data_IF_122197371958
#
_entry.id   IF_122197371958
#
_cell.length_a   1.000
_cell.length_b   1.000
_cell.length_c   1.000
_cell.angle_alpha   90.00
_cell.angle_beta   90.00
_cell.angle_gamma   90.00
#
_symmetry.space_group_name_H-M   'P 1'
#
loop_
_entity.id
_entity.type
_entity.pdbx_description
1 polymer ?
#
# COMPACT_ATOMS: atom_id res chain seq x y z
N UNK A 1 -16.13 -5.54 -37.10
CA UNK A 1 -17.19 -5.16 -36.71
C UNK A 1 -17.22 -3.88 -37.13
N UNK A 2 -18.58 -3.56 -37.85
CA UNK A 2 -19.37 -2.04 -37.97
C UNK A 2 -20.21 -1.85 -36.59
N UNK A 3 -20.15 -0.10 -35.91
CA UNK A 3 -20.64 -0.60 -34.49
C UNK A 3 -21.78 0.32 -35.14
N UNK A 4 -23.34 0.11 -34.26
CA UNK A 4 -24.62 1.03 -34.34
C UNK A 4 -25.26 1.40 -33.46
N UNK A 5 -25.98 2.96 -33.66
CA UNK A 5 -25.88 3.76 -32.22
C UNK A 5 -27.15 2.51 -31.33
N UNK A 6 -26.56 2.23 -30.18
CA UNK A 6 -27.25 1.17 -29.29
C UNK A 6 -26.46 -0.06 -29.08
N UNK A 7 -25.32 -0.47 -29.60
CA UNK A 7 -24.53 -1.08 -29.58
C UNK A 7 -23.94 -0.96 -28.08
N UNK A 8 -24.27 -2.63 -27.34
CA UNK A 8 -23.27 -2.41 -26.16
C UNK A 8 -21.86 -3.46 -26.06
N UNK A 9 -20.90 -2.78 -25.41
CA UNK A 9 -20.17 -4.34 -25.32
C UNK A 9 -20.10 -4.08 -23.50
N UNK A 10 -20.26 -5.67 -23.61
CA UNK A 10 -19.59 -5.97 -21.74
C UNK A 10 -18.41 -6.59 -21.57
N UNK A 11 -17.80 -6.15 -20.45
CA UNK A 11 -16.04 -7.00 -20.35
C UNK A 11 -16.41 -7.02 -18.61
N UNK A 12 -16.02 -8.48 -18.83
CA UNK A 12 -16.27 -8.95 -16.82
C UNK A 12 -14.88 -8.78 -16.90
N UNK A 13 -14.16 -8.65 -15.92
CA UNK A 13 -12.65 -8.83 -15.35
C UNK A 13 -13.03 -9.58 -14.48
N UNK A 14 -12.57 -11.03 -14.17
CA UNK A 14 -12.81 -11.71 -13.00
C UNK A 14 -11.47 -11.44 -12.04
N UNK A 15 -12.02 -11.09 -10.55
CA UNK A 15 -11.60 -10.45 -9.56
C UNK A 15 -11.43 -12.12 -8.36
N UNK A 16 -10.25 -12.32 -8.39
CA UNK A 16 -9.67 -12.92 -7.76
C UNK A 16 -8.38 -12.71 -6.82
N UNK A 17 -8.17 -13.17 -5.77
CA UNK A 17 -6.86 -13.31 -5.02
C UNK A 17 -5.26 -13.90 -5.91
N UNK A 18 -4.56 -13.37 -6.22
CA UNK A 18 -3.52 -14.02 -6.61
C UNK A 18 -1.67 -13.36 -6.04
N UNK A 19 -0.63 -14.05 -5.91
CA UNK A 19 0.30 -13.94 -5.21
C UNK A 19 1.35 -14.00 -6.17
N UNK A 20 2.31 -12.94 -6.51
CA UNK A 20 3.47 -12.59 -7.01
C UNK A 20 4.70 -12.71 -6.04
N UNK A 21 5.79 -13.89 -6.50
CA UNK A 21 6.68 -13.86 -5.39
C UNK A 21 7.94 -12.83 -6.54
N UNK A 22 8.77 -12.42 -5.96
CA UNK A 22 10.16 -11.79 -6.20
C UNK A 22 11.16 -12.24 -6.24
N UNK A 23 11.58 -13.57 -7.13
CA UNK A 23 13.03 -13.85 -6.49
C UNK A 23 14.46 -13.09 -5.97
N UNK A 24 14.39 -12.25 -7.49
CA UNK A 24 15.83 -11.32 -6.99
C UNK A 24 15.78 -9.93 -5.79
N UNK A 25 13.91 -10.07 -5.40
CA UNK A 25 13.72 -9.27 -4.14
C UNK A 25 13.66 -10.31 -2.73
N UNK A 26 14.50 -11.03 -2.45
CA UNK A 26 14.79 -11.62 -1.14
C UNK A 26 13.23 -12.60 -0.80
N UNK A 27 13.05 -13.33 -2.14
CA UNK A 27 11.83 -13.77 -2.58
C UNK A 27 10.38 -13.27 -1.30
N UNK A 28 10.38 -11.82 -1.35
CA UNK A 28 9.22 -11.17 -1.30
C UNK A 28 7.67 -11.56 -1.85
N UNK A 29 6.99 -11.35 -1.79
CA UNK A 29 5.51 -11.41 -2.35
C UNK A 29 4.63 -10.08 -2.20
N UNK A 30 3.96 -10.19 -3.23
CA UNK A 30 3.02 -8.92 -3.71
C UNK A 30 1.66 -9.66 -3.75
N UNK A 31 0.63 -9.03 -3.37
CA UNK A 31 -0.82 -9.72 -3.01
C UNK A 31 -1.32 -8.97 -4.10
N UNK A 32 -2.11 -9.54 -5.63
CA UNK A 32 -2.54 -8.93 -5.84
C UNK A 32 -4.38 -9.35 -6.26
N UNK A 33 -5.66 -8.29 -6.50
CA UNK A 33 -7.05 -8.81 -6.52
C UNK A 33 -7.53 -8.27 -7.91
N UNK A 34 -7.56 -9.12 -8.77
CA UNK A 34 -7.92 -9.34 -10.34
C UNK A 34 -6.56 -8.36 -10.75
N UNK A 35 -6.35 -6.97 -11.03
CA UNK A 35 -5.57 -6.10 -11.94
C UNK A 35 -5.12 -5.34 -10.79
N UNK A 36 -5.47 -5.34 -9.30
CA UNK A 36 -5.19 -4.66 -8.18
C UNK A 36 -4.03 -5.13 -7.60
N UNK A 37 -2.71 -4.29 -7.17
CA UNK A 37 -1.79 -4.59 -6.98
C UNK A 37 -2.30 -3.81 -5.31
N UNK A 38 -2.05 -4.34 -4.20
CA UNK A 38 -2.45 -4.62 -2.78
C UNK A 38 -1.20 -3.73 -2.29
N UNK A 39 -1.58 -2.81 -1.17
CA UNK A 39 -0.40 -2.20 -0.45
C UNK A 39 -0.99 -2.19 1.10
N UNK A 40 0.06 -2.46 2.04
CA UNK A 40 -0.47 -2.30 3.68
C UNK A 40 -1.42 -1.22 4.04
N UNK A 41 -2.11 -1.48 4.46
CA UNK A 41 -2.85 0.05 4.91
C UNK A 41 -2.74 0.49 6.15
N UNK A 42 -1.93 1.71 6.04
CA UNK A 42 -0.62 2.21 6.82
C UNK A 42 -2.15 3.69 7.27
N UNK A 43 -2.29 3.68 8.38
CA UNK A 43 -2.37 5.22 9.13
C UNK A 43 -1.33 6.31 8.74
N UNK A 44 -2.27 7.45 8.20
CA UNK A 44 -1.61 8.73 7.42
C UNK A 44 -1.20 9.74 8.27
N UNK A 45 -0.28 10.40 8.94
CA UNK A 45 -0.21 11.50 10.17
C UNK A 45 0.52 13.20 8.94
N UNK A 46 -0.22 13.55 8.29
CA UNK A 46 -0.12 14.70 7.60
C UNK A 46 0.46 15.80 8.75
N UNK A 47 2.03 16.50 8.12
CA UNK A 47 2.68 17.07 9.18
C UNK A 47 2.97 18.53 7.71
N UNK A 48 2.65 19.42 7.81
CA UNK A 48 2.87 20.50 7.26
C UNK A 48 3.53 21.25 7.87
N UNK A 49 5.08 21.66 6.62
CA UNK A 49 6.20 22.21 6.63
C UNK A 49 6.35 23.42 5.77
N UNK A 50 7.21 24.55 6.64
CA UNK A 50 7.23 25.79 5.43
C UNK A 50 8.14 25.25 4.63
N UNK A 51 7.26 25.51 3.29
CA UNK A 51 7.92 24.46 1.68
C UNK A 51 9.33 25.55 1.62
N UNK A 52 9.64 26.66 2.15
CA UNK A 52 11.06 27.26 1.94
C UNK A 52 12.07 26.49 2.74
N UNK A 53 11.68 25.98 3.67
CA UNK A 53 12.64 25.04 4.56
C UNK A 53 12.58 24.09 3.95
N UNK A 54 11.93 23.25 3.50
CA UNK A 54 11.96 21.77 2.52
C UNK A 54 12.12 21.47 1.67
N UNK A 55 12.60 22.80 0.85
CA UNK A 55 13.48 22.88 -0.64
C UNK A 55 14.70 22.02 -0.86
N UNK A 56 14.66 21.05 -1.67
CA UNK A 56 16.17 20.36 -1.41
C UNK A 56 16.53 20.77 -3.14
N UNK A 57 17.72 20.74 -3.63
CA UNK A 57 18.57 20.78 -4.33
C UNK A 57 17.99 21.68 -5.36
N UNK A 58 17.56 21.06 -6.66
CA UNK A 58 17.20 21.80 -7.65
C UNK A 58 16.14 22.42 -7.51
N UNK A 59 15.21 22.01 -6.16
CA UNK A 59 13.87 23.03 -5.98
C UNK A 59 14.25 24.50 -5.89
N UNK A 60 13.59 24.84 -6.86
CA UNK A 60 13.82 26.46 -6.52
C UNK A 60 13.00 26.78 -6.03
N UNK A 61 12.98 27.58 -4.98
CA UNK A 61 11.26 28.81 -4.28
C UNK A 61 10.96 29.72 -5.29
N UNK A 62 10.27 30.02 -5.96
CA UNK A 62 9.97 30.86 -6.62
C UNK A 62 9.78 32.52 -5.54
N UNK A 63 10.96 33.27 -5.45
CA UNK A 63 10.92 34.49 -4.60
C UNK A 63 9.65 35.37 -4.38
N UNK A 64 8.30 35.11 -5.31
CA UNK A 64 7.25 35.90 -4.49
C UNK A 64 6.00 34.66 -4.45
N UNK A 65 6.64 33.39 -4.10
CA UNK A 65 5.56 32.16 -3.40
C UNK A 65 5.20 32.64 -2.32
N UNK A 66 4.15 32.55 -1.69
CA UNK A 66 3.81 32.72 -0.34
C UNK A 66 3.76 31.04 0.38
N UNK A 67 4.82 30.97 1.12
CA UNK A 67 4.56 29.27 1.91
C UNK A 67 3.90 29.25 3.12
N UNK A 68 3.23 30.18 3.29
CA UNK A 68 1.32 29.30 3.97
C UNK A 68 0.21 29.32 3.16
N UNK A 69 0.53 29.97 1.70
CA UNK A 69 -0.38 29.60 1.34
C UNK A 69 -0.29 28.12 0.59
N UNK A 70 1.47 27.83 0.07
CA UNK A 70 1.41 26.36 -0.67
C UNK A 70 2.68 25.74 0.17
N UNK A 71 2.36 25.48 1.27
CA UNK A 71 2.87 24.56 2.02
C UNK A 71 3.13 22.94 1.88
N UNK A 72 4.44 22.86 1.63
CA UNK A 72 4.83 21.72 1.84
C UNK A 72 4.08 20.16 2.96
N UNK A 73 3.49 18.97 2.46
CA UNK A 73 2.72 18.48 3.01
C UNK A 73 3.27 17.10 3.28
N UNK A 74 3.75 16.68 4.50
CA UNK A 74 4.73 15.51 4.44
C UNK A 74 4.06 14.49 5.16
N UNK A 75 4.18 13.19 4.77
CA UNK A 75 2.79 12.26 5.62
C UNK A 75 3.82 11.00 5.89
N UNK A 76 4.05 10.78 7.47
CA UNK A 76 4.42 9.68 8.58
C UNK A 76 3.52 8.56 8.50
N UNK A 77 4.03 7.70 8.86
CA UNK A 77 2.43 6.30 9.11
C UNK A 77 2.67 6.65 10.62
N UNK A 78 1.34 6.32 10.87
CA UNK A 78 0.78 6.92 12.01
C UNK A 78 0.05 5.34 12.64
N UNK A 79 0.83 4.04 11.55
CA UNK A 79 0.69 3.09 12.77
C UNK A 79 1.26 2.10 12.15
N UNK A 80 1.77 0.90 12.91
CA UNK A 80 3.05 0.03 12.45
C UNK A 80 2.82 -0.28 10.74
N UNK A 81 4.11 -0.46 10.26
CA UNK A 81 4.03 -0.52 8.63
C UNK A 81 5.12 -1.79 8.41
N UNK A 82 5.90 -2.10 9.02
CA UNK A 82 6.90 -2.97 8.94
C UNK A 82 6.58 -4.87 8.98
N UNK A 83 5.36 -5.04 8.23
CA UNK A 83 5.21 -6.38 8.66
C UNK A 83 5.82 -7.44 7.64
N UNK A 84 5.93 -8.68 7.90
CA UNK A 84 5.92 -9.59 6.72
C UNK A 84 4.49 -10.36 6.75
N UNK A 85 4.53 -10.96 5.76
CA UNK A 85 3.01 -11.50 5.75
C UNK A 85 3.31 -13.26 5.95
N UNK A 86 1.98 -13.90 6.81
CA UNK A 86 2.46 -15.29 6.85
C UNK A 86 1.41 -15.72 6.19
N UNK A 87 1.95 -16.71 5.77
CA UNK A 87 1.69 -17.47 4.59
C UNK A 87 1.31 -18.88 4.71
N UNK A 88 0.22 -19.85 4.58
CA UNK A 88 0.16 -21.06 4.69
C UNK A 88 1.01 -21.43 3.75
N UNK A 89 1.88 -22.94 4.05
CA UNK A 89 2.94 -23.32 2.79
C UNK A 89 2.01 -24.41 2.22
N UNK A 90 0.90 -24.50 2.13
CA UNK A 90 0.37 -25.53 1.20
C UNK A 90 -0.94 -24.24 -0.09
N UNK A 91 -1.46 -23.91 1.13
CA UNK A 91 -2.24 -22.98 0.10
C UNK A 91 -1.92 -21.07 0.60
N UNK A 92 -1.00 -20.16 0.22
CA UNK A 92 -0.70 -19.46 0.55
C UNK A 92 -1.76 -18.31 0.84
N UNK A 93 -2.42 -18.25 0.05
CA UNK A 93 -3.60 -17.10 0.44
C UNK A 93 -5.13 -17.68 1.33
N UNK A 94 -4.64 -18.71 2.20
CA UNK A 94 -5.71 -19.28 2.80
C UNK A 94 -6.36 -18.37 3.98
N UNK A 95 -5.57 -17.62 4.57
CA UNK A 95 -5.86 -16.51 5.78
C UNK A 95 -6.05 -15.12 4.97
N UNK A 96 -6.65 -15.14 3.81
CA UNK A 96 -6.77 -13.64 3.05
C UNK A 96 -8.23 -13.63 2.76
N UNK A 97 -9.06 -12.85 3.16
CA UNK A 97 -10.31 -12.44 3.36
C UNK A 97 -10.41 -11.24 2.49
N UNK A 98 -11.05 -10.89 1.35
CA UNK A 98 -11.63 -9.95 0.81
C UNK A 98 -13.12 -9.39 1.21
N UNK A 99 -13.00 -8.27 1.36
CA UNK A 99 -13.98 -7.47 2.07
C UNK A 99 -14.81 -6.35 0.82
N UNK A 100 -15.89 -6.09 0.53
CA UNK A 100 -16.11 -5.08 0.12
C UNK A 100 -16.66 -3.84 0.49
N UNK A 101 -16.92 -3.15 0.69
CA UNK A 101 -17.57 -1.92 1.15
C UNK A 101 -18.74 -1.35 0.30
N UNK A 102 -19.33 -0.07 0.87
CA UNK A 102 -19.75 0.30 -0.57
C UNK A 102 -19.32 1.19 -0.92
N UNK A 103 -19.44 1.58 -2.82
CA UNK A 103 -18.92 2.63 -2.75
C UNK A 103 -18.76 4.48 -2.32
N UNK A 104 -17.91 5.20 -2.18
CA UNK A 104 -18.31 6.08 -1.54
C UNK A 104 -18.97 6.94 -1.95
N UNK A 105 -20.03 8.11 -1.34
CA UNK A 105 -20.68 9.20 -1.79
C UNK A 105 -20.19 9.84 -2.56
N UNK A 106 -19.19 10.60 -2.29
CA UNK A 106 -18.32 11.30 -3.28
C UNK A 106 -17.77 11.14 -4.11
N UNK A 107 -18.08 9.82 -4.99
CA UNK A 107 -16.97 9.14 -6.07
C UNK A 107 -15.63 9.34 -6.07
N UNK A 108 -14.95 9.04 -4.96
CA UNK A 108 -13.63 9.26 -4.16
C UNK A 108 -12.98 8.28 -3.58
N UNK A 109 -12.51 6.78 -4.47
CA UNK A 109 -12.28 5.65 -3.68
C UNK A 109 -10.79 5.53 -3.09
N UNK A 110 -10.14 6.74 -4.00
CA UNK A 110 -7.99 6.87 -3.35
C UNK A 110 -7.50 7.40 -2.23
N UNK A 111 -8.25 7.07 -1.11
CA UNK A 111 -7.85 7.57 -0.28
C UNK A 111 -7.61 5.93 0.92
N UNK A 112 -6.98 5.82 1.98
CA UNK A 112 -7.18 4.78 2.88
C UNK A 112 -8.73 4.82 3.74
N UNK A 113 -9.32 6.34 4.02
CA UNK A 113 -10.34 6.15 4.56
C UNK A 113 -11.61 5.75 3.52
N UNK A 114 -12.01 6.22 2.13
CA UNK A 114 -12.60 6.02 1.29
C UNK A 114 -13.10 4.79 0.81
N UNK A 115 -11.83 3.80 0.31
CA UNK A 115 -11.41 3.03 -0.41
C UNK A 115 -12.25 1.63 -0.09
N UNK A 116 -13.37 1.18 -1.42
CA UNK A 116 -14.28 0.02 -1.16
C UNK A 116 -13.98 -1.16 -0.57
N UNK A 117 -12.29 -1.18 -1.31
CA UNK A 117 -11.78 -3.08 -1.29
C UNK A 117 -10.87 -2.73 -0.25
N UNK A 118 -11.41 -4.00 0.93
CA UNK A 118 -10.13 -4.02 2.05
C UNK A 118 -9.65 -5.94 1.70
N UNK A 119 -8.64 -6.35 2.00
CA UNK A 119 -8.11 -7.43 2.21
C UNK A 119 -7.71 -7.80 3.42
N UNK A 120 -8.10 -8.48 4.40
CA UNK A 120 -7.35 -9.24 5.60
C UNK A 120 -6.63 -10.17 5.76
N UNK A 121 -5.44 -9.68 6.11
CA UNK A 121 -4.78 -10.92 6.26
C UNK A 121 -3.97 -10.93 6.82
N UNK A 122 -2.91 -12.06 7.86
CA UNK A 122 -1.93 -11.94 8.65
C UNK A 122 -0.56 -11.81 8.63
N UNK A 123 -0.27 -10.51 8.99
CA UNK A 123 1.23 -10.71 9.37
C UNK A 123 1.81 -10.79 10.52
N UNK A 124 2.94 -10.33 10.94
CA UNK A 124 4.19 -9.81 12.16
C UNK A 124 4.96 -9.42 11.72
N UNK A 125 5.07 -8.51 12.93
CA UNK A 125 6.24 -7.43 12.97
C UNK A 125 7.79 -7.95 12.75
N UNK A 126 8.48 -6.52 11.51
CA UNK A 126 9.89 -6.97 11.71
C UNK A 126 10.26 -5.77 12.30
N UNK A 127 10.90 -5.70 13.58
CA UNK A 127 11.25 -4.98 14.36
C UNK A 127 12.52 -3.97 13.54
N UNK A 128 13.15 -4.69 13.43
CA UNK A 128 14.41 -4.61 12.61
C UNK A 128 14.65 -3.40 11.09
N UNK A 129 13.14 -3.51 10.88
CA UNK A 129 12.85 -2.99 9.30
C UNK A 129 12.26 -1.39 9.56
N UNK A 130 13.39 -0.47 9.74
CA UNK A 130 13.09 0.71 10.22
C UNK A 130 13.08 1.75 9.10
N UNK A 131 12.55 2.70 9.51
CA UNK A 131 12.87 4.03 8.04
C UNK A 131 14.06 4.52 8.36
N UNK A 132 14.55 4.95 7.36
CA UNK A 132 15.95 5.49 6.98
C UNK A 132 16.45 7.04 7.20
N UNK A 133 17.04 7.51 8.04
CA UNK A 133 17.74 8.91 8.12
C UNK A 133 16.84 9.90 7.04
N UNK A 134 16.68 9.40 5.41
CA UNK A 134 15.82 9.86 4.47
C UNK A 134 14.35 9.72 4.31
N UNK A 135 13.78 9.20 5.46
CA UNK A 135 12.37 8.59 5.94
C UNK A 135 11.52 7.42 4.69
N UNK A 136 12.80 6.86 3.84
CA UNK A 136 12.80 6.31 3.68
C UNK A 136 12.04 4.17 4.45
N UNK A 137 11.64 3.16 3.70
CA UNK A 137 11.67 2.25 4.37
C UNK A 137 13.25 1.22 3.95
N UNK A 138 13.81 0.89 5.11
CA UNK A 138 15.63 0.48 4.77
C UNK A 138 15.21 -0.84 4.40
N UNK A 139 16.51 -1.30 3.34
CA UNK A 139 16.43 -2.67 2.82
C UNK A 139 15.41 -3.66 3.39
N UNK A 140 14.55 -4.35 2.22
CA UNK A 140 13.46 -5.35 2.26
C UNK A 140 14.36 -6.33 3.36
N UNK A 141 13.59 -6.70 4.45
CA UNK A 141 14.17 -7.83 5.03
C UNK A 141 14.29 -9.54 4.66
N UNK A 142 15.23 -10.17 4.67
CA UNK A 142 14.95 -11.89 4.51
C UNK A 142 13.67 -12.15 4.86
N UNK A 143 13.39 -13.33 4.28
CA UNK A 143 12.34 -14.51 4.57
C UNK A 143 12.48 -14.96 6.09
N UNK A 144 11.64 -14.80 7.15
CA UNK A 144 11.63 -15.74 8.01
C UNK A 144 12.14 -14.37 8.90
N UNK A 145 12.62 -13.30 8.92
CA UNK A 145 12.75 -12.42 9.79
C UNK A 145 11.88 -11.57 10.80
N UNK A 146 10.52 -11.88 10.67
CA UNK A 146 9.45 -11.81 11.43
C UNK A 146 9.71 -12.30 13.03
N UNK A 147 9.23 -11.16 13.84
CA UNK A 147 9.24 -11.49 15.33
C UNK A 147 8.11 -11.04 15.89
N UNK A 148 7.62 -11.98 16.98
CA UNK A 148 6.15 -11.49 17.75
C UNK A 148 5.25 -12.35 17.53
N UNK A 149 3.86 -12.00 17.97
CA UNK A 149 2.99 -12.74 17.86
C UNK A 149 2.16 -12.20 16.07
N UNK A 150 1.45 -13.08 15.86
CA UNK A 150 0.38 -12.93 14.42
C UNK A 150 -0.72 -11.56 14.65
N UNK A 151 -0.84 -10.73 13.99
CA UNK A 151 -1.78 -10.21 13.71
C UNK A 151 -2.37 -9.84 12.67
N UNK A 152 -3.85 -9.28 13.02
CA UNK A 152 -4.36 -9.23 11.47
C UNK A 152 -3.53 -8.25 11.32
N UNK A 153 -3.82 -8.07 9.73
CA UNK A 153 -3.52 -6.78 9.23
C UNK A 153 -4.32 -6.32 7.86
N UNK A 154 -4.03 -5.45 7.42
CA UNK A 154 -5.25 -4.72 6.16
C UNK A 154 -4.48 -4.49 5.19
N UNK A 155 -4.48 -5.02 3.94
CA UNK A 155 -4.45 -4.70 2.91
C UNK A 155 -5.58 -3.67 1.87
N UNK A 156 -5.18 -3.18 1.41
CA UNK A 156 -5.95 -2.33 0.55
C UNK A 156 -5.14 -2.14 -1.03
N UNK A 157 -5.68 -1.60 -2.34
CA UNK A 157 -5.52 -1.01 -3.41
C UNK A 157 -4.25 -0.01 -3.23
N UNK A 158 -3.44 0.10 -4.00
CA UNK A 158 -1.97 0.77 -3.88
C UNK A 158 -2.38 2.13 -4.25
N UNK A 159 -3.17 1.84 -4.93
CA UNK A 159 -3.67 3.58 -5.70
C UNK A 159 -4.82 4.17 -4.44
N UNK A 160 -5.12 3.23 -3.47
CA UNK A 160 -5.33 4.39 -2.47
C UNK A 160 -4.95 4.40 -1.13
N UNK A 161 -3.58 4.30 -1.56
CA UNK A 161 -2.62 4.57 -0.39
C UNK A 161 -1.32 5.56 -0.44
N UNK A 162 -1.37 6.54 -0.14
CA UNK A 162 -0.21 7.75 -0.02
C UNK A 162 1.33 6.94 0.22
N UNK A 163 1.15 5.84 1.56
CA UNK A 163 2.19 5.40 2.08
C UNK A 163 2.17 3.89 1.98
N UNK A 164 2.99 3.34 0.69
CA UNK A 164 2.99 2.24 0.39
C UNK A 164 4.11 1.22 0.72
N UNK A 165 3.35 -0.10 1.30
CA UNK A 165 4.25 -1.20 1.35
C UNK A 165 3.39 -2.23 0.55
N UNK A 166 3.91 -2.87 -0.31
CA UNK A 166 3.37 -3.63 -1.50
C UNK A 166 4.35 -4.79 -1.77
N UNK A 167 5.28 -5.11 -1.55
CA UNK A 167 6.63 -6.32 -1.66
C UNK A 167 6.67 -6.28 -0.09
N UNK A 168 6.32 -7.19 0.08
CA UNK A 168 6.57 -8.26 1.57
C UNK A 168 7.84 -8.94 1.68
N UNK A 169 8.24 -8.78 2.87
CA UNK A 169 8.58 -10.50 3.72
C UNK A 169 7.93 -10.92 3.74
N UNK A 170 8.42 -12.43 3.95
CA UNK A 170 7.00 -13.73 4.06
C UNK A 170 7.78 -14.94 4.92
N UNK A 171 6.76 -15.22 5.85
CA UNK A 171 7.14 -16.33 6.77
C UNK A 171 5.71 -17.44 6.44
N UNK A 172 6.41 -18.92 6.22
CA UNK A 172 5.51 -19.88 5.70
C UNK A 172 5.47 -20.86 6.98
N UNK A 173 4.19 -21.11 7.44
CA UNK A 173 4.03 -22.01 8.37
C UNK A 173 2.82 -22.85 7.89
#
# INVERSE_FOLDING_TARGET
REWSDGDRVELTFPMSLSMRTWQVNKNSVSVDYGPLTLSLKIAEKYVEKDSRETAIGDSKWQKDADPQKWPTTEIYPGSAWNYSLVLDKTEPLKHFEVIRKSWPADDYPFTVANVPLEVKAVGRLVPEWEIDETGLCGVLPEEDAARGDKEEITLIPMGAARLRISAFPNTRE
#
